data_IF_989807623567
#
_entry.id   IF_989807623567
#
_cell.length_a   1.000
_cell.length_b   1.000
_cell.length_c   1.000
_cell.angle_alpha   90.00
_cell.angle_beta   90.00
_cell.angle_gamma   90.00
#
_symmetry.space_group_name_H-M   'P 1'
#
loop_
_entity.id
_entity.type
_entity.pdbx_description
1 polymer ?
#
# COMPACT_ATOMS: atom_id res chain seq x y z
N UNK A 1 0.96 14.34 -17.59
CA UNK A 1 1.17 13.08 -16.81
C UNK A 1 0.72 11.89 -17.97
N UNK A 2 1.93 10.80 -18.53
CA UNK A 2 1.37 9.86 -19.46
C UNK A 2 1.75 8.71 -19.22
N UNK A 3 1.84 8.38 -17.56
CA UNK A 3 2.72 7.11 -17.05
C UNK A 3 2.12 6.15 -16.07
N UNK A 4 0.67 7.03 -15.35
CA UNK A 4 -0.09 6.44 -14.76
C UNK A 4 -0.89 5.38 -15.20
N UNK A 5 -0.63 4.23 -14.94
CA UNK A 5 -1.30 3.03 -15.44
C UNK A 5 -2.73 2.85 -14.54
N UNK A 6 -2.89 2.92 -13.66
CA UNK A 6 -3.65 2.24 -12.05
C UNK A 6 -3.56 2.93 -11.15
N UNK A 7 -3.44 4.22 -10.80
CA UNK A 7 -3.02 4.79 -9.52
C UNK A 7 -3.77 4.88 -8.28
N UNK A 8 -3.45 4.26 -6.92
CA UNK A 8 -4.05 4.25 -5.64
C UNK A 8 -3.02 4.86 -4.94
N UNK A 9 -4.28 4.47 -4.19
CA UNK A 9 -3.49 5.13 -2.19
C UNK A 9 -2.54 6.78 -2.57
N UNK A 10 -3.48 7.59 -3.06
CA UNK A 10 -2.48 8.88 -2.76
C UNK A 10 -2.63 9.05 -1.44
N UNK A 11 -1.03 9.88 -1.40
CA UNK A 11 -0.94 10.51 -0.12
C UNK A 11 0.32 11.51 0.18
N UNK A 12 -0.17 12.70 0.26
CA UNK A 12 0.44 13.52 0.39
C UNK A 12 1.58 13.47 1.58
N UNK A 13 3.02 13.67 1.43
CA UNK A 13 4.53 13.75 1.91
C UNK A 13 5.39 13.96 1.98
N UNK A 14 6.12 14.96 2.54
CA UNK A 14 6.97 16.02 2.38
C UNK A 14 7.23 16.64 1.10
N UNK A 15 5.79 17.43 0.57
CA UNK A 15 5.88 18.72 0.10
C UNK A 15 5.65 17.83 -1.74
N UNK A 16 5.59 16.65 -2.02
CA UNK A 16 4.86 15.41 -2.59
C UNK A 16 3.69 14.99 -2.72
N UNK A 17 3.06 14.52 -3.36
CA UNK A 17 2.14 13.73 -4.25
C UNK A 17 2.42 12.26 -4.24
N UNK A 18 2.69 11.52 -3.35
CA UNK A 18 2.61 10.66 -3.71
C UNK A 18 1.77 8.73 -4.07
N UNK A 19 1.98 8.48 -5.15
CA UNK A 19 0.66 7.30 -5.72
C UNK A 19 1.37 5.70 -5.75
N UNK A 20 0.52 4.84 -5.51
CA UNK A 20 0.61 3.25 -5.88
C UNK A 20 -0.02 2.97 -7.22
N UNK A 21 1.03 2.74 -8.19
CA UNK A 21 0.77 2.85 -10.01
C UNK A 21 1.02 0.84 -10.00
N UNK A 22 -0.26 0.93 -9.61
CA UNK A 22 -0.52 -1.03 -9.62
C UNK A 22 -0.20 -1.67 -11.10
N UNK A 23 -0.04 -0.95 -12.22
CA UNK A 23 -0.33 -1.74 -13.19
C UNK A 23 1.27 -1.44 -13.72
N UNK A 24 2.40 -0.52 -12.70
CA UNK A 24 3.83 -0.89 -13.02
C UNK A 24 4.37 -1.39 -11.70
N UNK A 25 3.77 -1.63 -11.07
CA UNK A 25 4.45 -2.49 -9.85
C UNK A 25 5.72 -0.83 -9.13
N UNK A 26 4.81 0.46 -9.44
CA UNK A 26 6.22 1.30 -8.85
C UNK A 26 5.39 2.16 -7.67
N UNK A 27 5.75 2.86 -6.78
CA UNK A 27 5.35 3.71 -5.84
C UNK A 27 5.93 4.90 -6.44
N UNK A 28 5.48 5.99 -7.07
CA UNK A 28 5.54 7.38 -7.80
C UNK A 28 5.12 8.56 -6.60
N UNK A 29 6.53 9.69 -6.65
CA UNK A 29 6.25 10.67 -5.88
C UNK A 29 6.45 12.22 -7.00
N UNK A 30 5.09 13.03 -6.97
CA UNK A 30 5.21 14.00 -8.10
C UNK A 30 4.99 15.71 -7.24
N UNK A 31 5.94 16.24 -7.67
CA UNK A 31 6.60 17.67 -6.78
C UNK A 31 5.19 18.83 -7.69
N UNK A 32 4.83 19.92 -6.73
CA UNK A 32 4.07 20.54 -7.12
C UNK A 32 4.31 21.16 -8.66
N UNK A 33 5.12 20.94 -9.27
CA UNK A 33 5.71 20.85 -10.88
C UNK A 33 4.93 20.23 -11.79
N UNK A 34 4.80 19.22 -11.39
CA UNK A 34 4.10 17.65 -12.05
C UNK A 34 5.22 16.66 -12.27
N UNK A 35 6.59 16.89 -12.02
CA UNK A 35 7.56 15.97 -12.14
C UNK A 35 7.17 14.65 -11.57
N UNK A 36 7.30 13.63 -12.41
CA UNK A 36 7.39 12.14 -11.22
C UNK A 36 8.51 11.57 -11.05
N UNK A 37 8.75 10.81 -9.70
CA UNK A 37 10.10 10.23 -9.50
C UNK A 37 9.65 8.83 -9.41
N UNK A 38 10.17 7.67 -9.70
CA UNK A 38 9.85 6.39 -8.98
C UNK A 38 10.52 6.15 -7.90
N UNK A 39 9.83 6.31 -6.63
CA UNK A 39 10.24 6.34 -5.63
C UNK A 39 10.62 4.38 -4.56
N UNK A 40 9.96 3.79 -5.24
CA UNK A 40 10.77 2.20 -4.58
C UNK A 40 9.42 1.25 -6.26
N UNK A 41 10.34 0.47 -6.42
CA UNK A 41 9.50 -0.68 -7.21
C UNK A 41 9.41 -1.53 -6.16
N UNK A 42 8.17 -2.13 -6.26
CA UNK A 42 7.64 -3.10 -4.91
C UNK A 42 7.60 -4.55 -5.53
N UNK A 43 8.14 -5.54 -4.80
CA UNK A 43 7.96 -7.02 -5.02
C UNK A 43 6.01 -7.40 -5.29
N UNK A 44 5.70 -6.81 -5.29
CA UNK A 44 4.23 -6.99 -4.79
C UNK A 44 2.88 -7.47 -5.87
N UNK A 45 2.82 -8.44 -5.48
CA UNK A 45 1.47 -8.32 -7.08
C UNK A 45 -0.27 -6.87 -6.28
N UNK A 46 -0.50 -6.23 -6.76
CA UNK A 46 -1.40 -5.63 -7.00
C UNK A 46 -2.53 -6.47 -6.11
N UNK A 47 -3.40 -5.65 -5.19
CA UNK A 47 -3.26 -4.42 -4.45
C UNK A 47 -1.79 -4.05 -3.85
N UNK A 48 -1.28 -3.03 -3.38
CA UNK A 48 -0.29 -2.91 -2.79
C UNK A 48 -0.54 -0.98 -2.40
N UNK A 49 -0.34 -0.65 -1.17
CA UNK A 49 -0.88 0.57 -0.53
C UNK A 49 0.64 0.67 0.55
N UNK A 50 0.39 2.17 0.60
CA UNK A 50 1.34 2.78 1.38
C UNK A 50 1.43 3.98 2.71
N UNK A 51 1.97 3.80 3.66
CA UNK A 51 2.04 4.95 4.62
C UNK A 51 2.97 4.97 5.55
N UNK A 52 3.77 6.12 6.07
CA UNK A 52 4.82 6.26 6.76
C UNK A 52 4.65 5.99 8.26
N UNK A 53 5.72 5.41 9.28
CA UNK A 53 5.87 5.39 10.56
C UNK A 53 5.73 6.75 11.23
N UNK A 54 5.95 7.02 12.16
CA UNK A 54 6.20 8.13 12.91
C UNK A 54 7.83 8.25 13.13
N UNK A 55 8.58 7.40 12.83
CA UNK A 55 9.96 7.45 12.50
C UNK A 55 10.51 8.11 10.55
N UNK A 56 9.66 8.11 10.37
CA UNK A 56 9.56 8.51 8.30
C UNK A 56 9.40 7.20 7.95
N UNK A 57 9.55 6.22 8.26
CA UNK A 57 10.03 4.69 7.46
C UNK A 57 8.71 4.45 6.64
N UNK A 58 8.93 4.57 5.35
CA UNK A 58 8.27 3.83 4.32
C UNK A 58 7.87 2.31 4.80
N UNK A 59 6.33 1.88 5.07
CA UNK A 59 5.69 1.01 5.29
C UNK A 59 4.77 0.63 3.95
N UNK A 60 4.57 -0.58 3.53
CA UNK A 60 3.80 -1.06 2.29
C UNK A 60 3.38 -2.32 2.42
N UNK A 61 1.70 -2.24 2.29
CA UNK A 61 0.82 -3.69 1.93
C UNK A 61 1.43 -4.12 1.05
N UNK A 62 1.40 -5.37 0.56
CA UNK A 62 1.75 -6.19 -0.10
C UNK A 62 0.71 -7.01 -0.37
N UNK A 63 -0.75 -7.04 -0.44
CA UNK A 63 -1.78 -7.19 -0.42
C UNK A 63 -2.45 -8.61 -1.23
N UNK A 64 -1.66 -9.45 -1.83
CA UNK A 64 -2.08 -10.35 -2.22
C UNK A 64 -1.00 -11.95 -1.22
N UNK A 65 0.19 -11.18 -1.06
CA UNK A 65 1.45 -11.34 -0.49
C UNK A 65 1.10 -11.60 0.76
N UNK A 66 -0.30 -10.92 1.47
CA UNK A 66 -0.36 -11.35 2.90
C UNK A 66 0.91 -10.17 3.92
N UNK A 67 1.58 -9.50 3.49
CA UNK A 67 2.62 -8.80 4.18
C UNK A 67 2.41 -7.26 4.17
N UNK A 68 3.00 -6.54 5.14
CA UNK A 68 3.40 -5.50 5.71
C UNK A 68 4.86 -5.24 5.63
N UNK A 69 5.43 -4.85 4.29
CA UNK A 69 7.43 -4.37 4.46
C UNK A 69 7.24 -3.17 4.74
N UNK A 70 8.71 -3.09 5.36
CA UNK A 70 9.30 -1.70 5.82
C UNK A 70 10.45 -1.27 5.08
N UNK A 71 10.66 -0.22 4.82
CA UNK A 71 12.08 0.24 4.39
C UNK A 71 12.68 0.88 5.36
N UNK A 72 13.98 0.01 5.49
CA UNK A 72 15.14 0.48 5.58
C UNK A 72 15.74 1.45 5.41
N UNK A 73 16.64 2.23 6.16
CA UNK A 73 17.46 3.47 6.06
C UNK A 73 18.35 2.95 4.80
N UNK A 74 18.83 2.10 4.58
CA UNK A 74 19.69 1.48 3.29
C UNK A 74 19.15 1.61 2.32
N UNK A 75 17.34 0.93 2.11
CA UNK A 75 16.70 1.26 1.11
C UNK A 75 16.18 -0.45 1.25
N UNK A 76 16.06 -1.23 1.69
CA UNK A 76 16.08 -2.71 1.81
C UNK A 76 14.23 -2.60 2.29
N UNK A 77 13.45 -3.63 1.86
CA UNK A 77 12.80 -3.79 2.09
C UNK A 77 12.62 -5.12 3.49
N UNK A 78 12.00 -4.82 4.78
CA UNK A 78 12.19 -5.94 5.46
C UNK A 78 10.07 -6.23 5.83
N UNK A 79 10.00 -7.69 5.85
CA UNK A 79 8.97 -7.91 6.81
C UNK A 79 8.64 -6.93 7.80
N UNK A 80 7.86 -6.47 8.06
CA UNK A 80 7.31 -5.52 9.21
C UNK A 80 6.01 -6.68 10.32
N UNK A 81 4.91 -7.10 9.10
CA UNK A 81 3.81 -7.97 9.88
C UNK A 81 3.46 -9.15 8.67
N UNK A 82 3.16 -10.04 9.68
CA UNK A 82 2.78 -11.45 8.56
C UNK A 82 1.08 -11.46 8.42
N UNK A 83 0.65 -11.03 7.81
CA UNK A 83 -1.59 -10.97 7.91
C UNK A 83 -1.75 -12.61 7.13
N UNK A 84 -1.22 -13.18 6.62
CA UNK A 84 -1.63 -14.45 5.82
C UNK A 84 -2.54 -15.40 7.03
N UNK A 85 -2.13 -15.33 8.13
CA UNK A 85 -3.08 -15.71 9.14
C UNK A 85 -4.44 -15.63 9.91
N UNK A 86 -4.42 -13.93 9.00
CA UNK A 86 -5.83 -13.63 9.89
C UNK A 86 -7.05 -13.65 8.61
N UNK A 87 -6.42 -13.70 7.66
CA UNK A 87 -7.37 -13.52 6.78
C UNK A 87 -7.29 -14.23 5.26
N UNK A 88 -7.84 -14.82 4.67
CA UNK A 88 -7.45 -15.06 2.92
C UNK A 88 -7.92 -15.04 1.88
N UNK A 89 -8.36 -13.40 1.84
CA UNK A 89 -8.58 -12.57 1.14
C UNK A 89 -7.53 -11.50 0.50
N UNK A 90 -7.16 -10.53 -0.19
CA UNK A 90 -6.34 -9.63 -0.36
C UNK A 90 -6.70 -8.56 0.59
N UNK A 91 -5.69 -7.90 1.19
CA UNK A 91 -5.49 -6.81 1.75
C UNK A 91 -5.04 -5.45 1.19
N UNK A 92 -5.56 -4.13 1.49
CA UNK A 92 -6.19 -3.15 0.21
C UNK A 92 -5.25 -2.14 0.69
N UNK A 93 -6.08 -1.20 1.64
CA UNK A 93 -5.22 -0.03 2.22
C UNK A 93 -5.00 -0.25 3.66
N UNK A 94 -3.99 0.75 3.60
CA UNK A 94 -3.17 0.83 5.06
C UNK A 94 -3.15 2.81 5.57
N UNK A 95 -3.50 2.97 6.91
CA UNK A 95 -3.44 3.86 7.64
C UNK A 95 -2.24 3.84 9.19
N UNK A 96 -0.89 4.68 8.89
CA UNK A 96 -0.74 4.69 10.22
C UNK A 96 -1.04 5.92 11.14
N UNK A 97 -1.59 5.52 12.42
CA UNK A 97 -1.89 6.41 13.36
C UNK A 97 -0.57 7.51 14.19
N UNK A 98 -0.39 8.26 14.64
CA UNK A 98 0.86 9.27 15.46
C UNK A 98 1.29 8.12 16.49
N UNK A 99 0.77 7.63 16.82
CA UNK A 99 1.36 6.26 17.44
C UNK A 99 2.04 5.31 17.28
N UNK A 100 2.04 4.88 16.14
CA UNK A 100 2.78 3.58 15.26
C UNK A 100 1.94 2.79 14.75
N UNK A 101 0.56 3.15 15.68
CA UNK A 101 -0.24 1.78 14.94
C UNK A 101 -0.73 1.63 13.37
N UNK A 102 -0.65 0.39 12.29
CA UNK A 102 -0.52 0.60 11.73
C UNK A 102 -1.89 -0.64 11.23
N UNK A 103 -2.97 0.39 10.69
CA UNK A 103 -4.49 0.14 10.63
C UNK A 103 -4.37 -0.56 9.21
N UNK A 104 -4.52 -2.06 9.07
CA UNK A 104 -4.90 -2.66 7.82
C UNK A 104 -6.62 -3.24 7.43
N UNK A 105 -6.74 -2.60 6.13
CA UNK A 105 -8.15 -3.28 5.38
C UNK A 105 -7.54 -4.52 4.59
N UNK A 106 -8.80 -5.28 4.54
CA UNK A 106 -8.95 -6.27 3.53
C UNK A 106 -10.19 -6.43 2.70
N UNK A 107 -10.49 -6.60 1.38
CA UNK A 107 -11.65 -7.07 1.19
C UNK A 107 -12.42 -8.54 1.41
N UNK A 108 -13.73 -8.21 1.58
CA UNK A 108 -14.42 -9.51 1.60
C UNK A 108 -14.38 -10.53 0.04
N UNK A 109 -14.81 -11.98 0.30
CA UNK A 109 -14.46 -12.52 -0.71
C UNK A 109 -15.24 -11.86 -1.87
N UNK A 110 -14.72 -12.03 -2.95
CA UNK A 110 -15.55 -11.83 -4.18
C UNK A 110 -16.73 -12.32 -4.85
N UNK A 111 -17.75 -11.87 -4.70
CA UNK A 111 -18.85 -12.21 -4.99
C UNK A 111 -18.91 -13.24 -5.98
N UNK A 112 -19.79 -14.26 -6.21
CA UNK A 112 -20.27 -14.54 -7.40
C UNK A 112 -21.30 -13.62 -7.87
N UNK A 113 -21.48 -14.63 -9.56
CA UNK A 113 -21.73 -12.97 -10.12
C UNK A 113 -23.20 -13.65 -9.49
N UNK A 114 -24.38 -11.91 -9.51
CA UNK A 114 -25.42 -11.62 -8.69
C UNK A 114 -25.76 -12.03 -7.24
N UNK A 115 -24.56 -12.07 -6.49
CA UNK A 115 -24.76 -12.11 -5.34
C UNK A 115 -23.83 -10.63 -4.73
N UNK A 116 -24.20 -10.05 -3.73
CA UNK A 116 -23.55 -9.38 -2.63
C UNK A 116 -21.99 -9.56 -2.59
N UNK A 117 -21.33 -8.91 -2.01
CA UNK A 117 -20.08 -8.28 -1.75
C UNK A 117 -20.25 -9.26 0.12
N UNK A 118 -19.24 -10.18 0.62
CA UNK A 118 -18.66 -10.40 1.88
C UNK A 118 -18.63 -9.36 2.74
N UNK A 119 -18.35 -9.06 4.23
CA UNK A 119 -18.09 -8.18 4.73
C UNK A 119 -16.30 -8.34 4.71
N UNK A 120 -16.00 -6.83 5.00
CA UNK A 120 -14.45 -6.61 4.84
C UNK A 120 -13.51 -6.72 6.38
N UNK A 121 -12.57 -6.68 6.71
CA UNK A 121 -12.00 -7.11 7.39
C UNK A 121 -11.08 -5.28 7.89
N UNK A 122 -10.56 -4.94 8.82
CA UNK A 122 -9.80 -4.39 9.66
C UNK A 122 -9.35 -4.85 10.76
N UNK A 123 -7.40 -5.10 10.45
CA UNK A 123 -6.71 -5.40 11.56
C UNK A 123 -5.78 -4.16 12.17
N UNK A 124 -5.22 -4.25 13.63
CA UNK A 124 -4.37 -3.62 13.64
C UNK A 124 -3.10 -4.45 14.07
#
# INVERSE_FOLDING_TARGET
MNGLAFGESPRWHDGRLWICNWGTGQIIAVDADGNSEVMLTVPATLPYSVDWLPDGRLVVVCGREGLVLRQEADGTLVTHADLRHLSGNAWNEIVVDGRGNIYVNGGGPAPVPGQHFGPGTIVL
#
